data_IF_525096702958
#
_entry.id   IF_525096702958
#
_cell.length_a   1.000
_cell.length_b   1.000
_cell.length_c   1.000
_cell.angle_alpha   90.00
_cell.angle_beta   90.00
_cell.angle_gamma   90.00
#
_symmetry.space_group_name_H-M   'P 1'
#
loop_
_entity.id
_entity.type
_entity.pdbx_description
1 polymer ?
#
# COMPACT_ATOMS: atom_id res chain seq x y z
N UNK A 1 -36.21 -36.03 9.12
CA UNK A 1 -35.96 -34.58 8.54
C UNK A 1 -34.15 -35.53 8.56
N UNK A 2 -33.64 -35.67 8.05
CA UNK A 2 -31.53 -36.09 8.75
C UNK A 2 -31.18 -34.49 7.94
N UNK A 3 -31.00 -32.88 9.19
CA UNK A 3 -30.53 -32.04 8.74
C UNK A 3 -28.81 -32.59 8.30
N UNK A 4 -28.35 -32.40 6.66
CA UNK A 4 -27.33 -32.23 6.07
C UNK A 4 -26.28 -31.45 6.93
N UNK A 5 -25.33 -31.93 7.63
CA UNK A 5 -24.22 -31.59 8.34
C UNK A 5 -23.14 -30.32 7.55
N UNK A 6 -23.01 -29.44 7.46
CA UNK A 6 -22.78 -27.77 7.06
C UNK A 6 -21.22 -28.22 7.23
N UNK A 7 -20.39 -29.56 7.72
CA UNK A 7 -19.01 -29.40 7.95
C UNK A 7 -18.37 -30.18 6.46
N UNK A 8 -18.67 -30.13 5.73
CA UNK A 8 -18.01 -30.46 4.82
C UNK A 8 -17.80 -29.29 3.97
N UNK A 9 -18.18 -27.82 4.38
CA UNK A 9 -18.07 -26.86 3.74
C UNK A 9 -16.44 -26.39 3.99
N UNK A 10 -16.39 -26.79 5.10
CA UNK A 10 -14.94 -26.24 6.05
C UNK A 10 -13.93 -27.46 5.75
N UNK A 11 -13.81 -28.18 4.75
CA UNK A 11 -12.48 -29.14 4.44
C UNK A 11 -12.26 -29.30 2.97
N UNK A 12 -13.14 -28.40 2.50
CA UNK A 12 -12.82 -27.72 1.27
C UNK A 12 -11.74 -27.50 0.91
N UNK A 13 -10.22 -27.53 0.53
CA UNK A 13 -9.42 -26.87 0.10
C UNK A 13 -9.30 -26.84 -1.58
N UNK A 14 -10.63 -25.47 -1.48
CA UNK A 14 -10.61 -25.18 -2.78
C UNK A 14 -9.44 -24.85 -3.57
N UNK A 15 -10.19 -25.32 -4.52
CA UNK A 15 -9.00 -25.13 -6.15
C UNK A 15 -8.89 -23.71 -6.22
N UNK A 16 -7.73 -23.10 -5.80
CA UNK A 16 -8.01 -21.64 -6.20
C UNK A 16 -8.38 -21.21 -7.37
N UNK A 17 -9.73 -21.35 -7.20
CA UNK A 17 -10.27 -20.97 -8.16
C UNK A 17 -11.02 -19.08 -7.94
N UNK A 18 -10.03 -18.04 -8.85
CA UNK A 18 -10.11 -16.97 -8.56
C UNK A 18 -11.34 -16.33 -9.18
N UNK A 19 -12.35 -15.38 -8.97
CA UNK A 19 -13.32 -15.20 -9.46
C UNK A 19 -13.08 -13.94 -10.80
N UNK A 20 -14.31 -13.80 -11.63
CA UNK A 20 -14.12 -13.09 -12.84
C UNK A 20 -13.88 -11.38 -12.30
N UNK A 21 -13.90 -10.90 -11.03
CA UNK A 21 -13.55 -9.85 -10.61
C UNK A 21 -12.30 -9.76 -10.36
N UNK A 22 -11.38 -10.72 -9.53
CA UNK A 22 -9.90 -11.12 -9.37
C UNK A 22 -9.29 -11.14 -10.88
N UNK A 23 -10.24 -11.34 -11.34
CA UNK A 23 -9.01 -11.64 -13.16
C UNK A 23 -9.23 -10.21 -13.57
N UNK A 24 -10.44 -9.89 -14.24
CA UNK A 24 -10.32 -8.48 -14.75
C UNK A 24 -10.04 -7.32 -13.91
N UNK A 25 -9.71 -7.23 -12.54
CA UNK A 25 -9.17 -6.48 -11.53
C UNK A 25 -7.75 -6.49 -12.02
N UNK A 26 -7.05 -8.18 -12.33
CA UNK A 26 -5.71 -7.87 -12.56
C UNK A 26 -5.16 -7.45 -13.73
N UNK A 27 -6.07 -7.78 -14.78
CA UNK A 27 -5.36 -7.31 -16.33
C UNK A 27 -5.99 -5.36 -16.08
N UNK A 28 -7.13 -5.28 -15.50
CA UNK A 28 -6.92 -3.36 -15.70
C UNK A 28 -6.13 -2.46 -14.70
N UNK A 29 -5.45 -3.60 -13.86
CA UNK A 29 -3.97 -3.01 -13.26
C UNK A 29 -3.00 -3.14 -13.88
N UNK A 30 -2.89 -4.34 -14.26
CA UNK A 30 -1.41 -4.46 -15.33
C UNK A 30 -1.96 -3.39 -16.33
N UNK A 31 -2.90 -3.30 -17.50
CA UNK A 31 -3.25 -2.08 -18.27
C UNK A 31 -2.96 -0.75 -17.51
N UNK A 32 -3.51 -0.08 -16.54
CA UNK A 32 -3.17 1.24 -16.18
C UNK A 32 -2.37 1.82 -15.74
N UNK A 33 -1.28 0.71 -14.83
CA UNK A 33 -0.83 1.07 -13.91
C UNK A 33 0.92 0.11 -14.10
N UNK A 34 0.76 -0.54 -15.15
CA UNK A 34 2.01 -0.77 -15.86
C UNK A 34 2.15 -2.37 -15.01
N UNK A 35 1.52 -2.78 -14.17
CA UNK A 35 1.92 -3.74 -13.72
C UNK A 35 2.19 -4.82 -14.21
N UNK A 36 2.85 -5.99 -13.50
CA UNK A 36 2.79 -7.82 -13.80
C UNK A 36 2.50 -8.54 -13.01
N UNK A 37 0.82 -8.66 -12.45
CA UNK A 37 0.45 -8.81 -11.43
C UNK A 37 -0.09 -10.00 -12.30
N UNK A 38 -0.43 -11.43 -11.11
CA UNK A 38 -1.60 -12.49 -11.22
C UNK A 38 -2.53 -12.25 -10.21
N UNK A 39 -4.04 -12.98 -10.30
CA UNK A 39 -5.03 -12.76 -9.17
C UNK A 39 -4.40 -13.18 -7.90
N UNK A 40 -3.46 -14.22 -7.43
CA UNK A 40 -2.65 -14.22 -6.60
C UNK A 40 -2.10 -13.28 -5.77
N UNK A 41 -2.10 -12.21 -6.32
CA UNK A 41 -0.95 -11.20 -6.01
C UNK A 41 -1.81 -9.96 -5.63
N UNK A 42 -3.24 -10.24 -5.35
CA UNK A 42 -4.44 -9.25 -5.65
C UNK A 42 -5.12 -9.69 -3.89
N UNK A 43 -5.58 -9.07 -3.02
CA UNK A 43 -6.33 -8.80 -2.02
C UNK A 43 -7.38 -7.45 -1.70
N UNK A 44 -8.49 -8.11 -1.98
CA UNK A 44 -9.34 -7.25 -1.86
C UNK A 44 -9.79 -7.19 -0.68
N UNK A 45 -9.97 -5.66 0.23
CA UNK A 45 -10.08 -5.05 1.44
C UNK A 45 -11.64 -4.23 0.92
N UNK A 46 -12.31 -4.02 2.03
CA UNK A 46 -13.50 -3.19 2.63
C UNK A 46 -13.19 -1.78 2.67
N UNK A 47 -11.68 -1.19 2.79
CA UNK A 47 -11.26 0.20 3.17
C UNK A 47 -9.71 -0.19 2.97
N UNK A 48 -8.85 0.72 2.95
CA UNK A 48 -7.35 1.48 3.01
C UNK A 48 -7.22 1.18 4.68
N UNK A 49 -7.63 1.51 5.97
CA UNK A 49 -7.49 1.64 7.14
C UNK A 49 -7.56 0.09 7.18
N UNK A 50 -8.41 -0.72 6.62
CA UNK A 50 -8.46 -2.71 6.48
C UNK A 50 -7.46 -3.10 6.28
N UNK A 51 -6.83 -2.65 4.93
CA UNK A 51 -5.64 -2.85 4.10
C UNK A 51 -4.29 -2.98 5.22
N UNK A 52 -4.38 -1.56 5.47
CA UNK A 52 -3.36 -0.90 6.38
C UNK A 52 -3.21 -2.01 8.09
N UNK A 53 -4.43 -2.56 8.62
CA UNK A 53 -4.58 -3.40 9.73
C UNK A 53 -3.95 -4.66 8.95
N UNK A 54 -4.51 -5.37 7.82
CA UNK A 54 -3.73 -6.71 7.44
C UNK A 54 -2.11 -6.27 7.36
N UNK A 55 -1.84 -5.23 6.92
CA UNK A 55 -0.66 -4.78 6.38
C UNK A 55 0.35 -5.04 7.74
N UNK A 56 0.00 -4.49 8.47
CA UNK A 56 0.56 -4.07 10.33
C UNK A 56 0.16 -5.39 10.63
N UNK A 57 -0.31 -6.53 10.71
CA UNK A 57 -0.22 -7.46 11.53
C UNK A 57 0.38 -8.86 10.75
N UNK A 58 0.53 -8.56 9.73
CA UNK A 58 1.52 -9.65 8.71
C UNK A 58 3.00 -8.70 9.21
N UNK A 59 3.32 -7.73 9.74
CA UNK A 59 4.66 -6.97 8.71
C UNK A 59 4.86 -6.93 10.20
N UNK A 60 4.64 -6.28 11.12
CA UNK A 60 5.35 -5.66 12.03
C UNK A 60 5.59 -6.48 13.57
N UNK A 61 6.39 -6.49 14.07
CA UNK A 61 6.37 -6.90 15.39
C UNK A 61 6.78 -5.98 16.68
N UNK A 62 6.61 -6.11 17.59
CA UNK A 62 6.43 -5.08 18.72
C UNK A 62 8.14 -4.17 18.75
N UNK A 63 7.87 -3.03 18.69
CA UNK A 63 9.22 -2.04 18.55
C UNK A 63 9.76 -2.46 17.06
N UNK A 64 9.09 -2.91 16.11
CA UNK A 64 9.85 -2.47 14.41
C UNK A 64 9.64 -0.90 14.15
N UNK A 65 10.38 -0.70 13.53
CA UNK A 65 10.73 0.86 13.44
C UNK A 65 9.84 1.08 11.77
N UNK A 66 8.79 1.56 12.18
CA UNK A 66 8.00 2.37 11.04
C UNK A 66 8.22 3.71 10.68
N UNK A 67 8.78 4.05 9.14
CA UNK A 67 9.07 5.05 8.65
C UNK A 67 7.17 5.97 8.26
N UNK A 68 7.34 7.34 8.40
CA UNK A 68 6.22 8.08 7.88
C UNK A 68 6.79 9.47 7.39
N UNK A 69 6.30 10.12 7.05
CA UNK A 69 6.61 11.75 6.97
C UNK A 69 6.29 12.45 7.98
N UNK A 70 7.41 13.19 8.09
CA UNK A 70 6.79 14.57 9.53
C UNK A 70 5.51 14.49 9.71
N UNK A 71 4.64 14.83 8.58
CA UNK A 71 3.16 15.67 8.60
C UNK A 71 2.61 14.10 7.86
N UNK A 72 1.91 13.34 8.88
CA UNK A 72 0.96 12.16 8.23
C UNK A 72 -0.24 11.75 8.47
N UNK A 73 -0.66 10.94 8.02
CA UNK A 73 -2.27 10.16 8.05
C UNK A 73 -2.09 9.63 9.27
N UNK A 74 -3.00 10.66 10.50
CA UNK A 74 -3.38 9.81 12.10
C UNK A 74 -4.16 8.41 11.85
N UNK A 75 -4.90 8.43 11.30
CA UNK A 75 -5.30 6.86 11.08
C UNK A 75 -4.49 6.02 10.78
N UNK A 76 -3.48 5.80 10.00
CA UNK A 76 -2.35 4.91 9.69
C UNK A 76 -1.27 5.07 10.67
N UNK A 77 -1.05 5.81 11.27
CA UNK A 77 0.06 6.08 12.17
C UNK A 77 -0.84 5.16 13.57
N UNK A 78 -1.74 5.32 13.66
CA UNK A 78 -2.92 4.77 15.06
C UNK A 78 -2.65 3.23 14.54
N UNK A 79 -3.27 2.78 13.63
CA UNK A 79 -3.28 1.26 12.92
C UNK A 79 -1.52 0.75 13.40
N UNK A 80 -0.78 1.20 12.83
CA UNK A 80 0.89 0.72 13.32
C UNK A 80 1.09 1.15 14.33
N UNK A 81 0.77 1.72 15.30
CA UNK A 81 1.20 1.63 16.61
C UNK A 81 0.54 0.91 17.12
N UNK A 82 -0.75 0.57 16.94
CA UNK A 82 -1.27 -0.46 17.92
C UNK A 82 -1.14 -2.15 17.35
N UNK A 83 -0.61 -2.12 16.32
CA UNK A 83 0.82 -3.35 16.23
C UNK A 83 1.75 -3.29 16.32
N UNK A 84 1.96 -2.73 17.55
CA UNK A 84 3.34 -2.67 18.36
C UNK A 84 4.34 -1.63 17.66
N UNK A 85 4.25 -0.97 16.33
CA UNK A 85 5.52 -0.20 15.86
C UNK A 85 6.05 1.09 16.36
N UNK A 86 7.20 1.23 16.66
CA UNK A 86 7.87 2.55 17.00
C UNK A 86 8.13 2.88 15.48
N UNK A 87 6.95 4.41 15.58
CA UNK A 87 7.05 5.71 14.75
C UNK A 87 8.39 5.92 14.55
N UNK A 88 8.93 6.58 13.33
CA UNK A 88 9.76 7.60 13.70
C UNK A 88 9.72 8.28 11.98
N UNK A 89 9.38 9.81 12.25
CA UNK A 89 9.42 10.80 10.68
C UNK A 89 10.43 11.13 10.08
N UNK A 90 9.97 11.33 8.60
CA UNK A 90 11.27 11.54 7.75
C UNK A 90 10.30 12.76 7.35
N UNK A 91 12.15 13.96 7.47
CA UNK A 91 11.45 15.13 6.68
C UNK A 91 11.02 14.94 4.96
N UNK A 92 10.27 16.21 5.02
CA UNK A 92 9.66 16.07 3.65
C UNK A 92 9.57 17.56 3.17
N UNK A 93 10.73 17.86 1.84
CA UNK A 93 10.46 19.12 1.40
C UNK A 93 9.74 19.19 -0.15
N UNK A 94 10.22 20.07 -0.35
CA UNK A 94 9.12 20.28 -2.14
C UNK A 94 9.47 19.35 -2.93
N UNK A 95 10.60 18.48 -3.01
CA UNK A 95 10.42 17.32 -3.86
C UNK A 95 10.01 15.76 -3.46
N UNK A 96 9.16 16.21 -1.81
CA UNK A 96 8.49 15.17 -1.20
C UNK A 96 9.69 14.88 -0.05
N UNK A 97 9.57 13.34 0.43
CA UNK A 97 10.14 12.85 1.13
C UNK A 97 11.54 12.43 1.15
N UNK A 98 12.73 13.01 2.07
CA UNK A 98 13.45 13.22 1.95
C UNK A 98 14.51 11.77 2.04
N UNK A 99 15.13 10.78 1.39
CA UNK A 99 15.01 9.31 0.89
C UNK A 99 16.89 9.54 1.70
N UNK A 100 17.29 10.65 1.69
CA UNK A 100 19.29 10.82 2.12
C UNK A 100 19.03 10.88 3.55
N UNK A 101 17.78 11.60 4.04
CA UNK A 101 17.89 11.44 5.72
C UNK A 101 17.96 10.02 6.17
N UNK A 102 16.87 8.85 5.31
CA UNK A 102 16.70 7.55 6.29
C UNK A 102 17.97 7.04 5.87
N UNK A 103 18.98 7.28 4.86
CA UNK A 103 20.49 6.89 4.61
C UNK A 103 21.55 6.97 5.92
N UNK A 104 20.90 8.08 6.53
CA UNK A 104 21.87 8.92 7.46
C UNK A 104 21.18 8.41 8.87
N UNK A 105 20.41 8.52 9.19
CA UNK A 105 20.02 8.20 10.42
C UNK A 105 19.15 6.69 11.09
N UNK A 106 19.52 5.93 10.09
CA UNK A 106 19.00 4.45 10.20
C UNK A 106 19.91 3.67 9.72
N UNK A 107 20.31 1.84 10.48
CA UNK A 107 20.88 1.10 10.19
C UNK A 107 20.15 0.30 8.92
N UNK A 108 20.86 -0.45 8.11
CA UNK A 108 20.55 -1.69 7.58
C UNK A 108 19.99 -2.53 8.64
N UNK A 109 18.47 -3.05 8.31
CA UNK A 109 17.88 -4.11 9.13
C UNK A 109 16.90 -3.62 9.65
N UNK A 110 17.03 -2.37 10.66
CA UNK A 110 16.13 -1.55 11.24
C UNK A 110 15.01 -1.32 11.42
N UNK A 111 14.67 -1.02 9.73
CA UNK A 111 13.11 -0.40 9.10
C UNK A 111 12.30 -1.63 9.39
N UNK A 112 11.57 -1.75 9.23
CA UNK A 112 10.50 -2.59 9.12
C UNK A 112 9.85 -1.89 7.72
N UNK A 113 8.83 -0.72 7.70
CA UNK A 113 8.69 -0.47 6.37
C UNK A 113 8.20 0.89 6.52
N UNK A 114 8.53 1.41 5.02
CA UNK A 114 8.05 2.40 5.54
C UNK A 114 6.62 2.76 4.49
N UNK A 115 5.66 3.97 5.26
CA UNK A 115 4.52 4.28 4.61
C UNK A 115 4.29 5.55 4.09
N UNK A 116 4.04 5.70 2.61
CA UNK A 116 4.19 7.04 1.59
C UNK A 116 3.02 6.66 1.00
N UNK A 117 2.52 8.42 0.78
CA UNK A 117 1.92 8.56 -0.49
C UNK A 117 2.41 8.86 -1.24
N UNK A 118 2.62 8.30 -2.67
CA UNK A 118 3.76 9.12 -3.61
C UNK A 118 3.43 9.88 -4.58
N UNK A 119 2.20 10.29 -4.51
CA UNK A 119 1.47 11.06 -6.02
C UNK A 119 1.34 12.48 -5.43
N UNK A 120 0.56 12.42 -4.23
CA UNK A 120 0.32 13.61 -3.47
C UNK A 120 0.48 12.95 -2.08
N UNK A 121 2.07 13.64 -1.49
CA UNK A 121 2.44 13.39 -0.09
C UNK A 121 1.15 14.00 0.71
N UNK A 122 0.03 13.62 1.46
CA UNK A 122 -0.59 13.68 3.11
C UNK A 122 0.14 14.47 3.82
N UNK A 123 -0.54 15.72 4.31
CA UNK A 123 -1.29 16.24 4.18
C UNK A 123 -0.53 17.60 2.75
N UNK A 124 1.03 17.98 2.71
CA UNK A 124 1.92 18.89 2.12
C UNK A 124 2.14 18.61 0.72
N UNK A 125 0.99 18.06 -0.38
CA UNK A 125 0.20 17.23 -0.95
C UNK A 125 1.33 17.00 -2.36
N UNK A 126 3.22 17.35 -1.97
CA UNK A 126 3.82 17.38 -2.69
C UNK A 126 4.41 15.87 -2.98
N UNK A 127 4.27 15.84 -4.74
CA UNK A 127 4.59 14.76 -5.26
C UNK A 127 6.34 14.16 -4.83
N UNK A 128 6.67 12.74 -4.61
CA UNK A 128 7.70 12.18 -4.91
C UNK A 128 8.74 12.02 -5.89
N UNK A 129 9.40 12.81 -6.09
CA UNK A 129 9.99 12.69 -7.36
C UNK A 129 10.60 11.54 -8.05
N UNK A 130 10.60 11.06 -9.31
CA UNK A 130 10.81 10.36 -9.73
C UNK A 130 12.33 9.90 -9.49
N UNK A 131 13.49 10.46 -9.26
CA UNK A 131 14.77 10.13 -8.49
C UNK A 131 15.06 9.57 -7.47
N UNK A 132 13.84 10.50 -6.41
CA UNK A 132 13.39 9.85 -5.19
C UNK A 132 12.59 8.48 -5.19
N UNK A 133 12.03 8.17 -6.10
CA UNK A 133 11.23 6.97 -6.33
C UNK A 133 12.28 5.67 -6.37
N UNK A 134 13.16 5.99 -6.74
CA UNK A 134 14.01 5.28 -7.36
C UNK A 134 15.48 4.64 -6.59
N UNK A 135 15.62 6.22 -5.92
CA UNK A 135 16.58 5.84 -4.41
C UNK A 135 15.79 5.36 -3.67
N UNK A 136 14.14 5.37 -3.28
CA UNK A 136 14.06 4.85 -2.37
C UNK A 136 13.78 3.50 -2.41
N UNK A 137 13.65 2.89 -3.74
CA UNK A 137 13.61 1.54 -4.10
C UNK A 137 15.08 0.76 -4.01
N UNK A 138 15.56 1.53 -4.55
CA UNK A 138 17.10 0.93 -4.06
C UNK A 138 16.92 1.10 -2.55
N UNK A 139 17.25 1.62 -1.88
CA UNK A 139 16.99 2.29 -0.31
C UNK A 139 16.50 0.78 0.22
N UNK A 140 14.91 1.02 -0.40
CA UNK A 140 14.41 -0.61 0.48
C UNK A 140 15.22 -1.84 -0.30
N UNK A 141 15.25 -1.95 -1.29
CA UNK A 141 16.22 -3.21 -1.31
C UNK A 141 17.47 -3.51 -0.44
N UNK A 142 18.24 -2.40 -0.64
CA UNK A 142 19.61 -2.66 0.63
C UNK A 142 19.49 -2.39 2.10
N UNK A 143 18.32 -1.87 2.61
CA UNK A 143 18.01 -2.14 3.88
C UNK A 143 17.74 -3.03 4.16
N UNK A 144 16.06 -3.65 3.13
CA UNK A 144 15.18 -4.53 3.48
C UNK A 144 14.45 -4.02 3.87
N UNK A 145 14.00 -3.61 3.92
CA UNK A 145 12.32 -2.77 4.55
C UNK A 145 11.29 -2.81 3.32
N UNK A 146 10.29 -2.93 3.49
CA UNK A 146 8.89 -2.80 2.51
C UNK A 146 8.52 -1.80 2.35
N UNK A 147 8.27 -0.96 1.19
CA UNK A 147 7.33 -0.02 0.60
C UNK A 147 5.78 -0.11 0.48
N UNK A 148 5.07 0.62 1.92
CA UNK A 148 3.44 0.56 1.31
C UNK A 148 3.27 2.02 0.88
N UNK A 149 2.86 1.78 -0.30
CA UNK A 149 2.31 2.88 -1.50
C UNK A 149 0.93 2.57 -1.35
N UNK A 150 0.27 4.22 -0.63
CA UNK A 150 -0.91 4.82 -0.73
C UNK A 150 -1.39 5.62 -1.78
N UNK A 151 -2.03 5.02 -2.89
CA UNK A 151 -2.30 5.25 -4.02
C UNK A 151 -4.26 6.05 -4.02
N UNK A 152 -4.06 6.42 -3.29
CA UNK A 152 -5.69 7.04 -3.03
C UNK A 152 -6.03 7.88 -4.23
N UNK A 153 -5.52 8.48 -4.98
CA UNK A 153 -5.72 9.17 -5.97
C UNK A 153 -5.36 9.12 -7.68
N UNK A 154 -4.95 8.44 -7.62
CA UNK A 154 -4.65 7.85 -9.34
C UNK A 154 -5.47 8.17 -10.16
N UNK A 155 -5.93 7.87 -10.08
CA UNK A 155 -7.59 7.95 -11.11
C UNK A 155 -7.73 9.39 -11.12
N UNK A 156 -8.00 10.23 -10.62
CA UNK A 156 -8.10 11.30 -10.62
C UNK A 156 -7.55 12.87 -10.79
N UNK A 157 -6.31 12.34 -11.99
CA UNK A 157 -5.37 13.47 -12.23
C UNK A 157 -5.76 14.54 -13.13
N UNK A 158 -5.74 15.74 -12.58
CA UNK A 158 -6.47 17.07 -13.66
C UNK A 158 -5.70 17.21 -14.71
N UNK A 159 -4.60 17.06 -15.12
CA UNK A 159 -3.67 17.79 -15.80
C UNK A 159 -2.29 16.80 -15.62
N UNK A 160 -2.19 15.98 -16.61
CA UNK A 160 -1.04 15.62 -17.33
C UNK A 160 -0.70 13.56 -16.94
N UNK A 161 0.33 13.40 -17.59
CA UNK A 161 0.16 11.63 -17.63
C UNK A 161 0.73 11.56 -16.11
N UNK A 162 0.14 10.90 -15.36
CA UNK A 162 0.33 10.37 -13.88
C UNK A 162 1.98 9.48 -14.08
N UNK A 163 2.44 9.47 -13.22
CA UNK A 163 4.19 8.99 -13.24
C UNK A 163 3.45 7.72 -13.03
N UNK A 164 3.65 6.09 -13.09
CA UNK A 164 3.42 5.47 -12.72
C UNK A 164 3.57 4.87 -11.19
N UNK A 165 2.66 4.17 -10.43
CA UNK A 165 3.36 3.76 -9.16
C UNK A 165 4.19 3.06 -9.13
N UNK A 166 5.12 3.25 -7.85
CA UNK A 166 6.47 2.97 -7.55
C UNK A 166 6.16 0.54 -7.76
N UNK A 167 4.94 0.60 -7.31
CA UNK A 167 5.07 -0.86 -7.57
C UNK A 167 4.90 -1.33 -8.63
N UNK A 168 4.78 -0.59 -9.98
CA UNK A 168 5.42 -1.13 -11.60
C UNK A 168 6.95 -0.94 -12.24
N UNK A 169 7.76 -0.46 -11.04
CA UNK A 169 9.04 -0.80 -11.07
C UNK A 169 9.56 -1.41 -10.10
N UNK A 170 9.03 -2.18 -9.43
CA UNK A 170 9.49 -2.93 -8.47
C UNK A 170 9.97 -4.10 -8.68
N UNK A 171 11.16 -4.49 -9.35
CA UNK A 171 11.68 -5.91 -9.29
C UNK A 171 12.16 -6.73 -8.18
N UNK A 172 11.98 -6.45 -7.03
CA UNK A 172 12.17 -6.93 -5.98
C UNK A 172 11.23 -7.29 -4.81
N UNK A 173 10.03 -7.01 -5.46
CA UNK A 173 8.77 -7.21 -4.60
C UNK A 173 8.70 -6.81 -3.35
N UNK A 174 9.52 -5.47 -3.27
CA UNK A 174 9.55 -5.10 -2.26
C UNK A 174 8.25 -3.64 -1.77
N UNK A 175 7.33 -3.71 -2.51
CA UNK A 175 6.49 -2.81 -2.72
C UNK A 175 4.65 -3.49 -2.75
N UNK A 176 4.18 -2.50 -1.46
CA UNK A 176 2.49 -3.19 -1.08
C UNK A 176 2.09 -1.94 -1.55
N UNK A 177 1.34 -2.32 -3.24
CA UNK A 177 0.55 -1.49 -3.15
C UNK A 177 -0.72 -1.25 -2.83
N UNK A 178 -1.40 0.28 -2.38
CA UNK A 178 -2.83 -0.18 -1.76
C UNK A 178 -3.82 0.76 -2.58
N UNK A 179 -4.57 0.50 -3.12
CA UNK A 179 -4.94 1.36 -4.54
C UNK A 179 -6.83 1.65 -3.96
N UNK A 180 -7.06 2.15 -4.45
CA UNK A 180 -8.93 1.95 -3.96
C UNK A 180 -9.83 1.85 -5.60
N UNK A 181 -10.12 1.03 -5.75
CA UNK A 181 -11.60 1.51 -6.80
C UNK A 181 -13.29 1.88 -6.44
N UNK A 182 -13.84 2.39 -7.32
CA UNK A 182 -14.96 2.54 -7.06
C UNK A 182 -15.20 3.78 -6.19
N UNK A 183 -14.29 5.28 -6.69
CA UNK A 183 -14.32 6.45 -6.15
C UNK A 183 -15.09 7.27 -7.52
N UNK A 184 -14.94 6.72 -9.01
CA UNK A 184 -15.84 7.15 -9.79
C UNK A 184 -16.49 6.40 -10.30
N UNK A 185 -16.97 5.17 -9.35
CA UNK A 185 -17.82 4.71 -10.16
C UNK A 185 -19.30 5.07 -8.61
N UNK A 186 -19.04 5.27 -7.56
CA UNK A 186 -19.76 5.96 -6.29
C UNK A 186 -19.97 7.08 -6.51
N UNK A 187 -20.27 8.65 -7.17
CA UNK A 187 -20.72 9.92 -6.75
C UNK A 187 -22.15 10.13 -5.82
N UNK A 188 -23.05 8.72 -5.61
CA UNK A 188 -24.10 9.19 -4.81
C UNK A 188 -24.72 7.44 -4.39
N UNK A 189 -24.07 7.56 -3.01
CA UNK A 189 -25.60 6.33 -2.52
C UNK A 189 -24.88 6.50 -1.11
N UNK A 190 -24.90 8.21 -0.55
CA UNK A 190 -25.35 7.92 0.75
C UNK A 190 -26.77 8.21 0.98
N UNK A 191 -27.62 7.04 0.90
CA UNK A 191 -28.95 7.42 1.41
C UNK A 191 -29.40 6.66 2.85
N UNK A 192 -29.60 7.81 3.67
CA UNK A 192 -29.92 7.60 4.77
C UNK A 192 -30.75 6.32 5.14
N UNK A 193 -30.02 5.65 6.12
CA UNK A 193 -31.35 4.34 6.93
C UNK A 193 -30.66 3.79 7.73
#
# INVERSE_FOLDING_TARGET
MKRKSLISKWNQTTAVSYSKFETQLCNYLNATRGFHIKPNNLISTRSTEMSLYIVSQLLIKPKDVVLVGHLSNYASNMIFQQAGADIKTIPVDEHGLDVDYIRTHFIKGSIRFIYICAHRHYPTTVTLSAERRLKLLELAKTYKFAIIEDDYDYDFQYNGSAMLPMASADAHGVVVYLGKLGQSLFLVFKRDL
#
